data_IF_425506946371
#
_entry.id   IF_425506946371
#
_cell.length_a   1.000
_cell.length_b   1.000
_cell.length_c   1.000
_cell.angle_alpha   90.00
_cell.angle_beta   90.00
_cell.angle_gamma   90.00
#
_symmetry.space_group_name_H-M   'P 1'
#
loop_
_entity.id
_entity.type
_entity.pdbx_description
1 polymer ?
#
# COMPACT_ATOMS: atom_id res chain seq x y z
N UNK A 1 -9.33 -27.01 12.22
CA UNK A 1 -8.89 -25.98 11.21
C UNK A 1 -8.13 -24.92 11.31
N UNK A 2 -6.56 -25.48 10.89
CA UNK A 2 -5.42 -24.23 11.03
C UNK A 2 -5.94 -23.42 10.46
N UNK A 3 -6.09 -21.99 11.20
CA UNK A 3 -6.46 -20.71 10.79
C UNK A 3 -4.89 -20.42 9.86
N UNK A 4 -5.26 -20.39 8.47
CA UNK A 4 -3.96 -20.01 7.64
C UNK A 4 -3.37 -18.46 8.16
N UNK A 5 -2.11 -18.54 8.96
CA UNK A 5 -0.98 -17.52 9.46
C UNK A 5 -1.52 -16.10 7.98
N UNK A 6 -1.94 -15.20 8.64
CA UNK A 6 -2.18 -13.93 7.47
C UNK A 6 -0.37 -13.78 7.31
N UNK A 7 -0.02 -13.49 6.14
CA UNK A 7 1.02 -12.76 5.55
C UNK A 7 1.13 -11.39 5.33
N UNK A 8 2.04 -10.62 5.76
CA UNK A 8 1.78 -9.26 5.14
C UNK A 8 3.13 -8.99 4.33
N UNK A 9 2.72 -7.99 3.22
CA UNK A 9 3.83 -8.21 2.04
C UNK A 9 3.74 -6.45 2.19
N UNK A 10 5.30 -6.12 2.20
CA UNK A 10 5.16 -4.91 1.79
C UNK A 10 5.34 -3.97 0.61
N UNK A 11 5.15 -3.27 0.25
CA UNK A 11 5.13 -2.46 -1.37
C UNK A 11 5.59 -1.11 -0.75
N UNK A 12 7.18 -1.07 -1.55
CA UNK A 12 7.55 -0.05 -0.85
C UNK A 12 7.14 1.23 -2.52
N UNK A 13 7.49 2.19 -2.04
CA UNK A 13 7.43 3.41 -3.12
C UNK A 13 8.56 3.32 -4.11
N UNK A 14 8.89 4.81 -4.44
CA UNK A 14 10.10 4.90 -5.32
C UNK A 14 11.51 5.10 -4.40
N UNK A 15 12.36 4.79 -4.87
CA UNK A 15 13.78 4.23 -4.61
C UNK A 15 13.76 3.25 -3.25
N UNK A 16 12.53 2.22 -3.18
CA UNK A 16 12.33 2.17 -2.17
C UNK A 16 12.27 2.43 -0.49
N UNK A 17 12.61 1.11 -0.01
CA UNK A 17 12.73 1.46 1.33
C UNK A 17 13.81 1.07 2.06
N UNK A 18 14.68 2.11 2.10
CA UNK A 18 16.13 2.11 3.09
C UNK A 18 15.66 1.73 4.36
N UNK A 19 17.07 1.49 5.17
CA UNK A 19 16.81 0.50 6.73
C UNK A 19 16.21 1.01 7.41
N UNK A 20 16.39 2.86 7.35
CA UNK A 20 15.81 3.50 8.55
C UNK A 20 13.93 3.95 8.34
N UNK A 21 13.94 3.59 7.17
CA UNK A 21 11.77 3.75 6.71
C UNK A 21 11.38 3.02 7.89
N UNK A 22 10.50 2.97 7.97
CA UNK A 22 9.78 1.99 8.72
C UNK A 22 8.91 1.30 8.00
N UNK A 23 8.96 1.03 6.80
CA UNK A 23 8.85 -0.33 6.34
C UNK A 23 10.09 -1.55 6.13
N UNK A 24 10.69 -0.91 6.54
CA UNK A 24 12.00 -2.03 6.59
C UNK A 24 11.83 -2.13 8.20
N UNK A 25 11.89 -1.43 8.94
CA UNK A 25 11.57 -1.63 10.78
C UNK A 25 10.09 -2.50 10.78
N UNK A 26 9.18 -2.42 10.39
CA UNK A 26 7.45 -3.46 10.01
C UNK A 26 8.52 -4.86 9.93
N UNK A 27 9.02 -5.00 8.76
CA UNK A 27 9.42 -5.99 8.08
C UNK A 27 10.28 -6.95 9.02
N UNK A 28 10.45 -6.39 9.90
CA UNK A 28 11.71 -7.07 10.47
C UNK A 28 10.70 -7.31 11.69
N UNK A 29 9.91 -6.72 12.34
CA UNK A 29 8.97 -6.77 13.55
C UNK A 29 7.63 -7.70 13.50
N UNK A 30 7.04 -7.41 12.43
CA UNK A 30 5.97 -8.28 11.79
C UNK A 30 6.35 -9.58 11.37
N UNK A 31 5.60 -10.68 12.07
CA UNK A 31 5.99 -12.00 11.92
C UNK A 31 5.13 -12.89 10.28
N UNK A 32 5.87 -13.17 10.04
CA UNK A 32 5.58 -13.76 8.67
C UNK A 32 5.72 -11.92 7.72
N UNK A 33 6.08 -11.18 7.66
CA UNK A 33 6.33 -10.03 6.62
C UNK A 33 7.68 -10.27 5.33
N UNK A 34 7.14 -10.05 4.13
CA UNK A 34 7.92 -10.42 2.88
C UNK A 34 8.04 -8.99 2.25
N UNK A 35 9.07 -8.68 1.09
CA UNK A 35 8.90 -7.60 0.73
C UNK A 35 8.76 -7.36 -0.71
N UNK A 36 8.16 -6.69 -2.07
CA UNK A 36 8.24 -6.54 -2.62
C UNK A 36 9.36 -6.70 -3.11
N UNK A 37 10.19 -7.22 -4.36
CA UNK A 37 11.22 -6.94 -5.22
C UNK A 37 10.86 -6.39 -6.71
N UNK A 38 11.48 -5.15 -6.25
CA UNK A 38 11.19 -4.35 -8.11
C UNK A 38 12.56 -4.35 -9.02
N UNK A 39 12.68 -4.89 -10.14
CA UNK A 39 13.01 -4.99 -11.24
C UNK A 39 14.02 -3.75 -11.24
N UNK A 40 13.26 -2.32 -11.58
CA UNK A 40 14.37 -0.81 -11.27
C UNK A 40 13.61 -0.22 -10.11
N UNK A 41 14.15 0.35 -9.26
CA UNK A 41 13.77 1.03 -8.22
C UNK A 41 13.82 2.76 -8.87
N UNK A 42 14.36 2.93 -9.56
CA UNK A 42 15.10 4.60 -10.56
C UNK A 42 14.63 4.75 -11.41
N UNK A 43 14.50 4.19 -12.20
CA UNK A 43 13.27 4.16 -13.46
C UNK A 43 12.34 3.61 -13.57
N UNK A 44 11.19 3.44 -12.73
CA UNK A 44 10.10 2.54 -12.49
C UNK A 44 9.55 1.97 -14.09
N UNK A 45 9.09 0.87 -14.15
CA UNK A 45 8.23 0.72 -15.14
C UNK A 45 6.84 0.11 -14.85
N UNK A 46 5.51 0.45 -14.89
CA UNK A 46 4.25 0.25 -14.77
C UNK A 46 3.95 -1.12 -14.42
N UNK A 47 4.27 -1.93 -15.66
CA UNK A 47 4.17 -3.64 -15.98
C UNK A 47 5.36 -4.24 -15.14
N UNK A 48 6.39 -3.79 -14.93
CA UNK A 48 7.26 -4.66 -13.98
C UNK A 48 7.05 -4.68 -12.74
N UNK A 49 6.44 -3.67 -12.36
CA UNK A 49 5.87 -3.42 -10.86
C UNK A 49 4.75 -3.64 -10.21
N UNK A 50 3.97 -4.02 -11.32
CA UNK A 50 3.11 -4.69 -10.85
C UNK A 50 2.79 -6.34 -11.15
N UNK A 51 3.86 -6.63 -11.98
CA UNK A 51 4.31 -7.95 -12.63
C UNK A 51 5.29 -8.53 -11.16
N UNK A 52 6.25 -7.51 -10.55
CA UNK A 52 6.60 -8.26 -9.41
C UNK A 52 5.73 -8.12 -7.83
N UNK A 53 4.37 -7.27 -8.19
CA UNK A 53 3.78 -7.16 -6.94
C UNK A 53 2.94 -8.83 -7.01
N UNK A 54 2.37 -9.28 -8.63
CA UNK A 54 2.03 -10.23 -8.53
C UNK A 54 2.45 -11.33 -7.78
N UNK A 55 3.84 -11.36 -8.46
CA UNK A 55 4.42 -12.28 -8.23
C UNK A 55 4.88 -13.02 -7.24
N UNK A 56 5.19 -11.66 -5.68
CA UNK A 56 5.35 -11.67 -4.47
C UNK A 56 4.10 -12.27 -3.81
N UNK A 57 2.81 -11.55 -3.99
CA UNK A 57 1.48 -12.64 -3.70
C UNK A 57 1.15 -13.73 -4.47
N UNK A 58 1.65 -14.30 -5.38
CA UNK A 58 1.70 -16.30 -5.91
C UNK A 58 2.36 -16.51 -5.18
N UNK A 59 3.76 -15.95 -4.72
CA UNK A 59 4.69 -16.63 -3.51
C UNK A 59 4.22 -16.98 -2.11
N UNK A 60 3.19 -16.62 -1.41
CA UNK A 60 2.92 -16.57 -0.31
C UNK A 60 2.15 -18.01 -0.52
N UNK A 61 2.49 -18.34 1.03
CA UNK A 61 1.90 -19.90 1.30
C UNK A 61 0.51 -19.57 1.82
N UNK A 62 -0.08 -18.36 1.95
CA UNK A 62 -1.12 -18.20 2.97
C UNK A 62 -2.43 -17.03 2.46
N UNK A 63 -3.04 -16.14 2.94
CA UNK A 63 -3.63 -15.38 2.76
C UNK A 63 -2.63 -13.92 2.74
N UNK A 64 -2.72 -12.90 2.59
CA UNK A 64 -2.03 -11.41 2.42
C UNK A 64 -2.91 -10.51 3.04
N UNK A 65 -1.67 -9.56 3.34
CA UNK A 65 -2.36 -7.90 3.54
C UNK A 65 -1.24 -7.32 3.10
N UNK A 66 -1.50 -6.57 2.39
CA UNK A 66 -0.55 -5.39 1.81
C UNK A 66 -0.39 -4.14 2.70
N UNK A 67 1.09 -3.65 2.58
CA UNK A 67 1.44 -2.16 3.31
C UNK A 67 2.11 -1.84 2.37
N UNK A 68 1.27 -0.80 2.32
CA UNK A 68 1.66 0.07 0.89
C UNK A 68 2.25 1.59 1.07
N UNK A 69 3.61 1.69 0.22
CA UNK A 69 3.65 3.09 0.35
C UNK A 69 4.13 4.02 -0.74
N UNK A 70 3.03 5.01 -0.55
CA UNK A 70 3.69 6.07 -2.37
C UNK A 70 3.44 5.62 -3.35
N UNK A 71 4.62 5.57 -4.31
CA UNK A 71 4.08 4.64 -5.89
C UNK A 71 3.81 3.59 -5.37
N UNK A 72 3.55 2.51 -4.38
CA UNK A 72 3.32 1.28 -4.33
C UNK A 72 1.65 1.32 -3.98
N UNK A 73 1.10 2.18 -3.01
CA UNK A 73 -0.20 2.42 -2.88
C UNK A 73 -0.78 2.58 -4.15
N UNK A 74 -0.29 3.37 -5.47
CA UNK A 74 -0.77 3.42 -6.71
C UNK A 74 -0.40 2.06 -7.42
N UNK A 75 0.64 1.12 -7.25
CA UNK A 75 0.56 -0.04 -7.85
C UNK A 75 0.01 -1.32 -7.37
N UNK A 76 -0.86 -1.07 -6.15
CA UNK A 76 -1.45 -2.41 -5.49
C UNK A 76 -3.22 -1.49 -6.40
N UNK A 77 -3.28 -0.32 -6.53
CA UNK A 77 -4.71 0.00 -7.03
C UNK A 77 -4.44 -0.64 -8.48
N UNK A 78 -3.57 -0.01 -9.42
CA UNK A 78 -3.65 -0.82 -10.96
C UNK A 78 -3.15 -2.62 -10.71
N UNK A 79 -2.31 -2.63 -9.59
CA UNK A 79 -2.90 -4.58 -10.07
C UNK A 79 -4.30 -4.90 -9.51
N UNK A 80 -4.62 -4.34 -8.51
CA UNK A 80 -6.44 -4.95 -8.31
C UNK A 80 -7.25 -4.70 -9.05
N UNK A 81 -7.34 -3.63 -10.00
CA UNK A 81 -7.97 -3.46 -11.41
C UNK A 81 -7.74 -4.62 -12.39
N UNK A 82 -6.76 -5.52 -12.57
CA UNK A 82 -6.20 -6.51 -14.00
C UNK A 82 -5.78 -7.44 -13.30
N UNK A 83 -5.48 -7.76 -11.67
CA UNK A 83 -4.81 -9.44 -11.78
C UNK A 83 -5.95 -9.95 -11.42
N UNK A 84 -6.12 -11.58 -11.57
CA UNK A 84 -6.96 -12.75 -11.68
C UNK A 84 -7.78 -12.70 -10.74
N UNK A 85 -8.99 -13.35 -10.90
CA UNK A 85 -9.57 -13.02 -9.62
C UNK A 85 -8.75 -14.10 -8.44
N UNK A 86 -8.16 -15.39 -8.66
CA UNK A 86 -7.77 -16.07 -7.80
C UNK A 86 -6.83 -16.05 -7.04
N UNK A 87 -5.85 -14.89 -7.90
CA UNK A 87 -4.89 -14.17 -6.87
C UNK A 87 -5.18 -12.78 -6.08
N UNK A 88 -5.94 -12.11 -6.62
CA UNK A 88 -7.02 -10.92 -6.08
C UNK A 88 -7.24 -11.49 -4.66
N UNK A 89 -8.31 -12.40 -4.51
CA UNK A 89 -8.68 -13.08 -3.58
C UNK A 89 -7.71 -13.73 -2.52
N UNK A 90 -6.55 -14.46 -2.94
CA UNK A 90 -5.71 -14.07 -1.46
C UNK A 90 -5.44 -13.07 -1.03
N UNK A 91 -5.78 -11.49 -1.26
CA UNK A 91 -5.33 -10.20 -0.41
C UNK A 91 -6.87 -10.35 0.41
N UNK A 92 -6.57 -10.02 1.82
CA UNK A 92 -7.24 -9.94 2.86
C UNK A 92 -7.70 -8.63 3.02
N UNK A 93 -6.91 -7.28 2.47
CA UNK A 93 -7.00 -5.88 2.52
C UNK A 93 -5.93 -5.41 2.95
N UNK A 94 -5.31 -3.95 2.54
CA UNK A 94 -4.17 -3.13 2.49
C UNK A 94 -4.43 -2.27 3.20
N UNK A 95 -2.96 -1.58 3.62
CA UNK A 95 -2.63 -0.55 4.14
C UNK A 95 -2.08 0.35 3.27
N UNK A 96 -2.65 1.63 2.95
CA UNK A 96 -2.27 2.11 2.17
C UNK A 96 -1.77 3.89 2.81
N UNK A 97 -0.57 3.93 2.87
CA UNK A 97 0.28 4.88 3.55
C UNK A 97 1.04 5.77 2.04
N UNK A 98 1.09 7.29 2.30
CA UNK A 98 1.15 8.40 1.57
C UNK A 98 0.88 8.10 0.74
N UNK A 99 -0.07 7.60 -0.64
CA UNK A 99 -0.44 7.97 -2.03
C UNK A 99 0.91 8.74 -3.14
N UNK A 100 1.21 8.16 -4.03
CA UNK A 100 2.01 9.08 -4.65
C UNK A 100 0.80 9.45 -5.41
N UNK A 101 0.48 10.95 -5.75
CA UNK A 101 -0.30 11.37 -6.78
C UNK A 101 0.68 11.56 -8.30
N UNK A 102 0.71 10.67 -8.86
CA UNK A 102 1.33 10.55 -10.52
C UNK A 102 0.68 11.42 -11.38
N UNK A 103 -0.47 12.06 -10.88
CA UNK A 103 -1.31 12.98 -12.07
C UNK A 103 -0.72 14.42 -11.52
N UNK A 104 -0.47 14.58 -10.22
CA UNK A 104 0.03 16.03 -10.74
C UNK A 104 1.19 16.67 -11.75
N UNK A 105 0.81 18.22 -11.52
CA UNK A 105 1.33 18.43 -12.44
C UNK A 105 3.06 18.25 -12.50
N UNK A 106 3.58 18.58 -10.97
CA UNK A 106 5.21 18.59 -10.64
C UNK A 106 5.63 16.97 -10.11
N UNK A 107 4.63 15.95 -10.69
CA UNK A 107 5.32 14.54 -10.98
C UNK A 107 6.27 14.74 -11.66
N UNK A 108 7.64 13.54 -10.98
CA UNK A 108 8.50 13.10 -11.91
C UNK A 108 8.39 12.50 -12.95
N UNK A 109 9.14 12.50 -14.24
CA UNK A 109 9.04 11.93 -15.22
C UNK A 109 9.16 10.88 -15.79
N UNK A 110 9.65 10.20 -14.67
CA UNK A 110 9.58 8.65 -14.36
C UNK A 110 8.92 7.86 -13.64
N UNK A 111 7.53 8.75 -12.86
CA UNK A 111 6.45 8.09 -12.78
C UNK A 111 5.06 8.45 -13.54
N UNK A 112 5.14 9.26 -14.42
CA UNK A 112 3.91 9.63 -15.59
C UNK A 112 3.77 8.28 -15.92
N UNK A 113 4.00 6.97 -16.49
CA UNK A 113 3.67 6.05 -16.94
C UNK A 113 2.89 5.36 -15.90
N UNK A 114 2.73 5.20 -14.67
CA UNK A 114 1.66 4.98 -13.87
C UNK A 114 0.54 5.50 -14.07
N UNK A 115 0.33 7.06 -14.47
CA UNK A 115 -1.07 7.71 -14.65
C UNK A 115 -1.55 6.36 -16.07
N UNK A 116 -3.13 6.36 -16.32
CA UNK A 116 -3.72 7.08 -15.25
C UNK A 116 -3.61 6.40 -14.15
N UNK A 117 -4.34 6.73 -12.67
CA UNK A 117 -4.20 5.89 -11.46
C UNK A 117 -5.63 5.22 -11.54
N UNK A 118 -5.86 4.03 -11.23
CA UNK A 118 -7.06 3.50 -11.10
C UNK A 118 -7.78 3.87 -10.25
N UNK A 119 -8.83 4.05 -10.66
CA UNK A 119 -10.28 4.53 -9.42
C UNK A 119 -11.39 3.52 -9.42
N UNK A 120 -10.98 2.37 -9.85
CA UNK A 120 -11.62 1.34 -9.66
C UNK A 120 -11.77 0.81 -8.13
N UNK A 121 -12.51 0.51 -7.16
CA UNK A 121 -12.89 -0.32 -5.92
C UNK A 121 -11.97 -1.23 -5.69
N UNK A 122 -11.30 -1.15 -4.42
CA UNK A 122 -10.69 -2.25 -4.04
C UNK A 122 -11.20 -3.19 -3.53
N UNK A 123 -11.14 -4.15 -4.26
CA UNK A 123 -11.87 -5.82 -3.79
C UNK A 123 -11.90 -6.42 -2.38
N UNK A 124 -11.20 -5.76 -1.72
CA UNK A 124 -10.73 -5.85 -0.39
C UNK A 124 -10.91 -5.18 0.86
N UNK A 125 -11.12 -5.45 1.97
CA UNK A 125 -10.94 -4.22 2.79
C UNK A 125 -9.46 -3.26 2.52
N UNK A 126 -9.93 -1.87 2.67
CA UNK A 126 -8.44 -1.12 2.47
C UNK A 126 -8.95 0.37 3.55
N UNK A 127 -7.70 0.63 4.03
CA UNK A 127 -7.17 1.73 5.15
C UNK A 127 -6.50 2.50 4.31
N UNK A 128 -6.66 4.07 3.81
CA UNK A 128 -5.72 4.79 3.63
C UNK A 128 -5.18 5.34 4.69
N UNK A 129 -4.12 6.21 4.94
CA UNK A 129 -3.46 7.21 5.62
C UNK A 129 -2.57 7.49 4.85
N UNK A 130 -3.12 9.69 5.01
CA UNK A 130 -2.50 10.70 4.04
C UNK A 130 -2.15 11.46 5.01
N UNK A 131 -1.42 12.76 4.90
CA UNK A 131 -1.07 13.85 5.32
C UNK A 131 -1.57 14.94 5.13
N UNK A 132 -1.60 15.87 5.99
CA UNK A 132 -2.25 17.55 5.36
C UNK A 132 -1.20 18.29 4.62
N UNK A 133 -0.14 17.85 4.86
CA UNK A 133 0.90 18.46 4.22
C UNK A 133 1.97 17.72 3.23
N UNK A 134 1.59 16.73 2.71
CA UNK A 134 2.69 15.79 1.80
C UNK A 134 2.46 16.58 0.74
N UNK A 135 3.89 17.05 0.22
CA UNK A 135 4.24 16.98 -1.22
C UNK A 135 3.85 16.18 -2.49
N UNK A 136 3.67 15.08 -2.05
CA UNK A 136 3.22 14.01 -3.28
C UNK A 136 2.15 13.93 -3.74
N UNK A 137 1.22 14.47 -2.36
CA UNK A 137 -0.18 14.11 -2.07
C UNK A 137 -0.79 14.80 -1.87
N UNK A 138 -1.59 15.93 -2.17
CA UNK A 138 -2.35 17.12 -1.20
C UNK A 138 -4.02 16.09 -0.68
N UNK A 139 -4.21 16.54 0.11
CA UNK A 139 -4.91 15.63 1.16
C UNK A 139 -6.65 15.26 0.64
N UNK A 140 -6.78 16.43 -0.32
CA UNK A 140 -8.18 16.31 -0.97
C UNK A 140 -8.30 15.14 -1.58
N UNK A 141 -6.60 15.35 -2.59
CA UNK A 141 -6.48 13.87 -3.68
C UNK A 141 -6.15 12.87 -2.74
N UNK A 142 -5.45 12.65 -1.91
CA UNK A 142 -5.31 11.43 -0.94
C UNK A 142 -6.95 11.28 -0.15
N UNK A 143 -7.87 12.01 -0.06
CA UNK A 143 -9.28 11.74 0.49
C UNK A 143 -10.05 11.51 -0.87
N UNK A 144 -9.91 11.91 -2.40
CA UNK A 144 -10.31 11.42 -3.63
C UNK A 144 -10.22 9.99 -3.77
N UNK A 145 -8.87 9.85 -3.78
CA UNK A 145 -8.37 8.21 -4.25
C UNK A 145 -8.72 7.30 -3.40
N UNK A 146 -8.81 7.36 -2.06
CA UNK A 146 -9.61 6.75 -0.79
C UNK A 146 -11.10 6.30 -1.10
N UNK A 147 -11.70 7.37 -1.57
CA UNK A 147 -13.45 6.97 -1.91
C UNK A 147 -13.52 6.66 -3.29
N UNK A 148 -12.50 6.74 -3.99
CA UNK A 148 -12.61 5.86 -5.18
C UNK A 148 -12.34 4.23 -5.09
N UNK A 149 -11.20 4.52 -3.99
CA UNK A 149 -10.67 2.81 -3.87
C UNK A 149 -11.84 2.06 -2.66
N UNK A 150 -12.71 2.87 -2.41
CA UNK A 150 -13.44 2.38 -0.97
C UNK A 150 -12.71 2.33 0.03
N UNK A 151 -11.98 3.04 0.80
CA UNK A 151 -10.53 3.01 1.71
C UNK A 151 -11.38 3.83 3.10
N UNK A 152 -11.03 3.19 3.93
CA UNK A 152 -11.19 3.93 5.33
C UNK A 152 -10.17 4.89 5.26
N UNK A 153 -10.38 6.49 5.50
CA UNK A 153 -9.29 7.20 5.72
C UNK A 153 -8.57 8.46 6.52
N UNK A 154 -7.69 8.57 7.16
CA UNK A 154 -7.17 9.07 7.96
C UNK A 154 -6.27 9.72 7.59
N UNK A 155 -6.45 11.20 7.79
CA UNK A 155 -5.52 12.64 7.32
C UNK A 155 -4.73 13.21 8.65
N UNK A 156 -3.37 12.50 8.53
CA UNK A 156 -2.34 13.29 9.75
C UNK A 156 -2.07 14.55 9.71
N UNK A 157 -1.80 15.46 11.00
CA UNK A 157 -1.54 17.00 10.70
C UNK A 157 -0.27 16.55 10.07
N UNK A 158 0.71 17.23 9.48
CA UNK A 158 1.86 17.73 9.24
C UNK A 158 3.09 16.55 9.39
N UNK A 159 2.45 15.19 9.02
CA UNK A 159 2.92 14.14 8.79
C UNK A 159 3.87 14.09 7.71
N UNK A 160 4.04 14.84 6.55
CA UNK A 160 4.86 14.78 5.11
C UNK A 160 4.32 13.13 4.76
N UNK A 161 5.36 13.10 3.82
CA UNK A 161 5.40 12.11 2.73
C UNK A 161 5.41 10.75 4.34
N UNK A 162 5.20 10.87 5.06
CA UNK A 162 5.48 9.55 6.36
C UNK A 162 6.46 8.71 5.63
N UNK A 163 7.61 9.26 5.90
CA UNK A 163 9.21 8.53 5.62
C UNK A 163 9.93 9.43 6.44
N UNK A 164 11.00 8.75 6.13
CA UNK A 164 12.52 8.69 7.26
C UNK A 164 12.37 10.20 7.34
N UNK A 165 12.29 11.03 5.88
CA UNK A 165 12.44 12.80 5.94
C UNK A 165 11.77 13.51 6.44
N UNK A 166 10.38 13.04 6.79
CA UNK A 166 9.64 13.55 7.69
C UNK A 166 9.28 13.05 9.47
N UNK A 167 10.66 12.45 9.86
CA UNK A 167 10.46 12.27 11.02
C UNK A 167 9.66 10.31 11.43
N UNK A 168 9.56 10.07 10.06
CA UNK A 168 8.70 8.51 10.90
C UNK A 168 9.48 7.18 10.04
N UNK A 169 10.60 6.94 11.23
CA UNK A 169 11.66 6.09 10.90
C UNK A 169 10.82 4.75 11.61
N UNK A 170 10.87 4.38 12.47
CA UNK A 170 10.28 3.04 13.16
C UNK A 170 9.02 2.96 13.13
N UNK A 171 8.05 4.42 13.40
CA UNK A 171 6.64 4.58 13.49
C UNK A 171 5.84 3.83 14.23
N UNK A 172 6.17 3.90 15.26
CA UNK A 172 5.21 2.43 16.40
C UNK A 172 4.26 2.97 16.18
N UNK A 173 3.31 4.64 16.05
CA UNK A 173 2.44 5.27 16.43
C UNK A 173 1.27 4.38 15.00
N UNK A 174 2.39 3.77 14.11
CA UNK A 174 1.54 3.68 12.37
C UNK A 174 0.65 2.44 13.04
N UNK A 175 0.92 1.34 13.97
CA UNK A 175 0.75 0.09 14.04
C UNK A 175 -0.65 0.23 14.43
N UNK A 176 -1.31 1.00 14.89
CA UNK A 176 -2.82 1.40 15.01
C UNK A 176 -3.43 1.49 13.83
N UNK A 177 -3.25 1.45 12.69
CA UNK A 177 -3.26 1.72 11.49
C UNK A 177 -3.43 0.55 10.68
N UNK A 178 -2.78 -0.40 11.08
CA UNK A 178 -2.90 -1.94 11.21
C UNK A 178 -4.18 -2.21 11.78
N UNK A 179 -3.65 -2.40 13.39
CA UNK A 179 -4.62 -2.89 13.65
C UNK A 179 -6.55 -2.54 13.28
N UNK A 180 -6.43 -0.63 12.69
CA UNK A 180 -7.92 -0.96 12.61
C UNK A 180 -7.94 -1.83 11.28
N UNK A 181 -7.11 -1.74 10.07
CA UNK A 181 -7.06 -2.64 8.66
C UNK A 181 -8.01 -4.15 9.31
N UNK A 182 -7.04 -4.62 10.22
CA UNK A 182 -7.36 -6.03 10.85
C UNK A 182 -8.89 -6.22 11.34
N UNK A 183 -8.91 -5.05 12.02
CA UNK A 183 -10.73 -5.23 12.69
C UNK A 183 -12.12 -4.92 11.31
N UNK A 184 -11.18 -4.22 10.10
CA UNK A 184 -12.26 -4.61 9.01
C UNK A 184 -12.18 -5.05 8.56
N UNK A 185 -11.09 -6.27 8.71
CA UNK A 185 -11.32 -7.79 7.85
C UNK A 185 -11.99 -8.23 8.38
N UNK A 186 -11.94 -8.33 9.98
CA UNK A 186 -12.37 -9.30 10.76
C UNK A 186 -13.89 -9.44 10.80
N UNK A 187 -14.65 -7.94 10.83
CA UNK A 187 -16.03 -7.01 10.39
C UNK A 187 -16.06 -7.57 9.12
N UNK A 188 -15.70 -7.72 8.11
CA UNK A 188 -16.05 -8.21 6.80
C UNK A 188 -16.59 -9.71 6.81
N UNK A 189 -15.20 -10.26 7.43
CA UNK A 189 -15.51 -12.08 7.56
C UNK A 189 -16.98 -11.76 8.27
N UNK A 190 -17.07 -11.72 9.12
CA UNK A 190 -18.18 -12.23 10.38
C UNK A 190 -19.85 -11.68 9.26
N UNK A 191 -19.59 -10.67 8.15
CA UNK A 191 -20.91 -10.01 7.86
C UNK A 191 -21.08 -11.28 6.39
N UNK A 192 -20.15 -11.71 6.10
CA UNK A 192 -19.97 -12.94 4.69
C UNK A 192 -20.41 -14.39 5.07
N UNK A 193 -20.35 -14.70 6.43
CA UNK A 193 -20.13 -15.85 7.08
C UNK A 193 -21.94 -16.11 7.80
#
# INVERSE_FOLDING_TARGET
MHSERVRYVLVPGWYGSEDAHWQSHWQRTLPNASRVEQKDWIAPLRADWIAGLDAEIRRQPGPVVLIAHSLGCVTVALWAAQAERRVRDRVRGALLVAPADVERESCAEALRNFAPISREPLPFPAALVGSDNDPACSPQRAMHLARAWGAETVILPEAGHINVKSGHGAWEAGYRHLFRLQYLIDSQARRRA
#
